data_IF_198245880116
#
_entry.id   IF_198245880116
#
_cell.length_a   1.000
_cell.length_b   1.000
_cell.length_c   1.000
_cell.angle_alpha   90.00
_cell.angle_beta   90.00
_cell.angle_gamma   90.00
#
_symmetry.space_group_name_H-M   'P 1'
#
loop_
_entity.id
_entity.type
_entity.pdbx_description
1 polymer ?
#
# COMPACT_ATOMS: atom_id res chain seq x y z
N UNK A 1 38.71 -26.42 1.36
CA UNK A 1 38.86 -25.13 1.91
C UNK A 1 38.73 -24.94 2.76
N UNK A 2 39.55 -24.13 3.32
CA UNK A 2 39.49 -23.97 4.96
C UNK A 2 39.02 -23.18 4.96
N UNK A 3 37.80 -24.13 6.94
CA UNK A 3 36.82 -22.87 7.23
C UNK A 3 38.00 -22.11 8.27
N UNK A 4 37.97 -20.70 7.18
CA UNK A 4 38.17 -19.64 8.29
C UNK A 4 36.88 -19.00 8.85
N UNK A 5 37.13 -19.49 9.74
CA UNK A 5 36.01 -18.68 10.74
C UNK A 5 35.88 -17.08 10.65
N UNK A 6 35.27 -16.44 9.77
CA UNK A 6 35.07 -15.02 9.82
C UNK A 6 34.86 -13.97 10.95
N UNK A 7 35.01 -15.11 11.70
CA UNK A 7 35.17 -13.89 13.50
C UNK A 7 36.65 -13.82 14.02
N UNK A 8 36.98 -12.84 13.95
CA UNK A 8 37.89 -12.10 14.42
C UNK A 8 38.16 -12.01 16.17
N UNK A 9 39.32 -11.68 16.70
CA UNK A 9 39.09 -11.23 18.02
C UNK A 9 40.02 -10.26 18.38
N UNK A 10 39.19 -8.86 18.68
CA UNK A 10 39.85 -7.33 18.68
C UNK A 10 40.95 -7.88 19.61
N UNK A 11 42.18 -6.66 19.75
CA UNK A 11 43.77 -6.68 20.25
C UNK A 11 42.91 -5.95 22.15
N UNK A 12 43.62 -6.84 22.67
CA UNK A 12 43.64 -6.06 24.19
C UNK A 12 43.53 -4.39 24.53
N UNK A 13 42.86 -3.85 25.51
CA UNK A 13 42.75 -4.75 27.04
C UNK A 13 41.53 -5.73 26.47
N UNK A 14 40.55 -5.02 26.17
CA UNK A 14 39.06 -6.40 25.65
C UNK A 14 39.13 -6.82 24.53
N UNK A 15 38.93 -8.22 24.76
CA UNK A 15 38.65 -9.16 24.01
C UNK A 15 36.75 -8.86 24.13
N UNK A 16 36.91 -8.62 22.00
CA UNK A 16 35.32 -8.47 21.54
C UNK A 16 35.40 -9.45 20.45
N UNK A 17 34.66 -10.08 19.82
CA UNK A 17 34.16 -10.49 18.89
C UNK A 17 33.54 -9.81 17.70
N UNK A 18 34.25 -9.91 16.50
CA UNK A 18 34.08 -9.20 15.21
C UNK A 18 33.93 -10.51 13.97
N UNK A 19 32.91 -9.73 13.32
CA UNK A 19 32.50 -10.24 12.04
C UNK A 19 33.74 -9.53 10.67
N UNK A 20 34.46 -10.19 9.98
CA UNK A 20 35.25 -9.56 9.08
C UNK A 20 35.05 -9.94 8.13
N UNK A 21 34.76 -9.51 6.89
CA UNK A 21 34.20 -10.36 5.36
C UNK A 21 34.70 -9.35 4.42
N UNK A 22 36.05 -9.73 3.56
CA UNK A 22 36.97 -9.08 2.86
C UNK A 22 36.15 -9.13 1.42
N UNK A 23 35.89 -8.13 0.89
CA UNK A 23 35.46 -7.66 -0.51
C UNK A 23 36.40 -8.51 -1.00
N UNK A 24 35.37 -9.32 -2.05
CA UNK A 24 36.25 -10.04 -3.36
C UNK A 24 36.79 -8.58 -4.33
N UNK A 25 38.08 -9.15 -4.80
CA UNK A 25 38.62 -8.16 -6.11
C UNK A 25 37.88 -7.74 -7.15
N UNK A 26 37.28 -8.44 -7.84
CA UNK A 26 36.39 -8.04 -8.75
C UNK A 26 34.68 -7.33 -8.34
N UNK A 27 34.51 -7.04 -7.16
CA UNK A 27 33.67 -6.17 -6.49
C UNK A 27 34.06 -4.90 -5.76
N UNK A 28 35.73 -4.70 -5.63
CA UNK A 28 36.25 -3.32 -5.38
C UNK A 28 36.11 -2.26 -6.02
N UNK A 29 35.55 -2.12 -7.15
CA UNK A 29 34.96 -1.13 -7.71
C UNK A 29 33.45 -0.68 -7.15
N UNK A 30 32.67 -1.76 -7.03
CA UNK A 30 31.29 -1.11 -6.36
C UNK A 30 31.29 -0.73 -4.76
N UNK A 31 32.26 -0.90 -4.25
CA UNK A 31 32.66 -0.63 -2.63
C UNK A 31 33.43 0.15 -2.37
N UNK A 32 33.37 1.36 -1.92
CA UNK A 32 34.44 2.66 -1.12
C UNK A 32 35.23 1.73 0.18
N UNK A 33 34.96 0.44 0.39
CA UNK A 33 36.16 0.06 1.46
C UNK A 33 36.14 -1.72 1.40
N UNK A 34 37.39 -2.26 1.69
CA UNK A 34 38.22 -3.49 1.46
C UNK A 34 37.71 -4.59 1.93
N UNK A 35 37.22 -4.26 3.10
CA UNK A 35 36.44 -4.99 4.34
C UNK A 35 35.49 -4.65 4.50
N UNK A 36 34.56 -5.71 5.15
CA UNK A 36 33.17 -5.26 6.28
C UNK A 36 33.25 -5.37 7.15
N UNK A 37 33.35 -4.70 8.59
CA UNK A 37 33.47 -5.68 10.09
C UNK A 37 32.65 -4.75 10.80
N UNK A 38 31.79 -5.95 11.32
CA UNK A 38 30.71 -5.83 12.49
C UNK A 38 31.44 -5.92 13.87
N UNK A 39 31.15 -5.44 15.01
CA UNK A 39 30.98 -5.99 15.98
C UNK A 39 30.22 -6.82 16.79
N UNK A 40 30.47 -8.12 17.38
CA UNK A 40 29.36 -8.98 17.59
C UNK A 40 29.74 -8.90 19.57
N UNK A 41 29.91 -7.82 19.77
CA UNK A 41 29.87 -7.63 21.46
C UNK A 41 28.83 -8.00 22.02
N UNK A 42 28.63 -8.63 23.41
CA UNK A 42 27.94 -8.93 23.99
C UNK A 42 27.18 -10.16 23.94
N UNK A 43 27.90 -11.11 22.89
CA UNK A 43 27.67 -12.87 22.82
C UNK A 43 28.70 -13.59 22.92
N UNK A 44 28.24 -14.80 23.45
CA UNK A 44 29.33 -15.57 23.66
C UNK A 44 29.69 -16.31 22.27
N UNK A 45 30.84 -16.89 22.43
CA UNK A 45 31.69 -17.49 21.44
C UNK A 45 30.70 -18.38 20.51
N UNK A 46 30.43 -18.97 21.30
CA UNK A 46 29.27 -20.28 20.17
C UNK A 46 28.44 -19.20 19.11
N UNK A 47 27.70 -18.26 19.78
CA UNK A 47 26.85 -17.21 19.78
C UNK A 47 27.47 -16.34 17.87
N UNK A 48 28.40 -16.15 18.52
CA UNK A 48 29.40 -15.62 17.90
C UNK A 48 29.73 -16.35 16.49
N UNK A 49 29.79 -17.09 16.72
CA UNK A 49 30.63 -17.93 15.37
C UNK A 49 29.14 -18.52 14.37
N UNK A 50 28.05 -18.59 15.38
CA UNK A 50 26.66 -19.38 14.00
C UNK A 50 26.33 -17.79 13.53
N UNK A 51 26.30 -16.59 14.02
CA UNK A 51 25.93 -15.42 13.44
C UNK A 51 26.58 -14.68 12.81
N UNK A 52 28.17 -15.03 12.93
CA UNK A 52 29.69 -14.67 11.91
C UNK A 52 28.96 -15.35 10.71
N UNK A 53 28.99 -16.90 10.90
CA UNK A 53 28.44 -17.61 9.63
C UNK A 53 27.29 -17.34 8.80
N UNK A 54 26.37 -16.92 9.40
CA UNK A 54 24.92 -16.40 8.72
C UNK A 54 25.50 -15.26 7.93
N UNK A 55 25.97 -13.82 8.95
CA UNK A 55 26.26 -12.81 8.23
C UNK A 55 27.40 -13.01 6.89
N UNK A 56 27.80 -14.21 6.81
CA UNK A 56 28.95 -14.44 5.87
C UNK A 56 28.11 -14.97 4.23
N UNK A 57 26.88 -15.84 4.83
CA UNK A 57 26.39 -16.23 3.79
C UNK A 57 25.31 -15.21 3.49
N UNK A 58 25.13 -14.41 4.17
CA UNK A 58 23.98 -13.32 3.41
C UNK A 58 25.25 -12.49 2.56
N UNK A 59 26.17 -11.87 3.07
CA UNK A 59 27.04 -11.08 2.37
C UNK A 59 27.72 -12.03 0.82
N UNK A 60 27.93 -13.35 1.01
CA UNK A 60 28.12 -13.91 -0.33
C UNK A 60 26.93 -14.07 -1.34
N UNK A 61 25.40 -14.11 -0.57
CA UNK A 61 24.49 -13.60 -1.77
C UNK A 61 24.75 -12.64 -2.34
N UNK A 62 24.77 -11.16 -1.28
CA UNK A 62 24.76 -10.56 -1.67
C UNK A 62 26.09 -9.77 -2.91
N UNK A 63 26.92 -10.41 -2.37
CA UNK A 63 27.93 -10.48 -3.82
C UNK A 63 27.70 -11.32 -5.01
N UNK A 64 27.08 -12.27 -4.61
CA UNK A 64 26.67 -12.83 -6.04
C UNK A 64 25.35 -12.22 -6.86
N UNK A 65 24.73 -11.60 -6.33
CA UNK A 65 23.84 -10.45 -6.26
C UNK A 65 24.24 -9.43 -7.74
N UNK A 66 25.31 -9.04 -7.16
CA UNK A 66 26.10 -7.86 -7.70
C UNK A 66 27.19 -8.38 -8.99
N UNK A 67 27.90 -9.35 -8.38
CA UNK A 67 28.53 -9.89 -10.14
C UNK A 67 27.01 -10.67 -11.21
N UNK A 68 26.10 -10.95 -10.41
CA UNK A 68 25.62 -11.47 -12.18
C UNK A 68 24.55 -9.93 -12.32
N UNK A 69 25.02 -8.99 -11.82
CA UNK A 69 24.53 -7.90 -12.34
C UNK A 69 22.78 -7.97 -12.40
N UNK A 70 22.05 -8.65 -11.83
CA UNK A 70 20.42 -9.50 -11.63
C UNK A 70 20.01 -8.49 -10.95
N UNK A 71 19.12 -7.23 -11.52
CA UNK A 71 18.21 -7.15 -11.24
C UNK A 71 17.06 -7.97 -11.02
N UNK A 72 16.26 -8.52 -9.99
CA UNK A 72 15.44 -9.27 -9.76
C UNK A 72 14.29 -9.36 -11.12
N UNK A 73 13.97 -10.67 -11.13
CA UNK A 73 12.73 -10.48 -12.21
C UNK A 73 11.54 -10.24 -11.47
N UNK A 74 10.55 -9.26 -12.06
CA UNK A 74 9.01 -9.09 -11.35
C UNK A 74 8.46 -10.51 -10.96
N UNK A 75 8.21 -10.18 -10.13
CA UNK A 75 7.10 -11.23 -9.73
C UNK A 75 5.77 -10.86 -9.52
N UNK A 76 4.98 -11.42 -9.48
CA UNK A 76 3.68 -11.13 -8.98
C UNK A 76 3.58 -10.27 -7.58
N UNK A 77 3.92 -10.51 -6.59
CA UNK A 77 4.12 -9.96 -5.38
C UNK A 77 4.45 -8.53 -5.76
N UNK A 78 5.44 -8.33 -6.83
CA UNK A 78 6.11 -6.94 -7.29
C UNK A 78 5.25 -6.12 -8.04
N UNK A 79 3.96 -6.84 -8.79
CA UNK A 79 3.30 -6.03 -9.39
C UNK A 79 2.24 -6.09 -8.95
N UNK A 80 1.90 -6.27 -7.72
CA UNK A 80 0.76 -5.81 -6.49
C UNK A 80 1.50 -4.99 -5.56
N UNK A 81 3.03 -4.83 -5.05
CA UNK A 81 2.64 -3.31 -4.38
C UNK A 81 2.99 -2.22 -5.22
N UNK A 82 3.79 -2.71 -6.75
CA UNK A 82 3.77 -1.16 -7.08
C UNK A 82 2.62 -1.05 -8.33
N UNK A 83 1.51 -1.50 -8.03
CA UNK A 83 -0.08 -1.16 -8.42
C UNK A 83 -0.81 -0.97 -6.83
N UNK A 84 -0.50 -1.27 -5.71
CA UNK A 84 -1.09 -0.72 -4.58
C UNK A 84 -0.30 1.01 -4.31
N UNK A 85 0.85 0.96 -4.55
CA UNK A 85 1.55 2.23 -4.50
C UNK A 85 1.10 3.45 -5.57
N UNK A 86 0.38 2.88 -6.75
CA UNK A 86 0.07 3.42 -7.39
C UNK A 86 -1.31 3.93 -7.28
N UNK A 87 -2.09 3.52 -7.34
CA UNK A 87 -3.35 3.29 -6.77
C UNK A 87 -4.12 4.49 -5.56
N UNK A 88 -3.16 4.20 -4.34
CA UNK A 88 -3.05 5.40 -3.54
C UNK A 88 -2.14 6.44 -3.93
N UNK A 89 -1.73 6.73 -4.85
CA UNK A 89 -1.59 7.46 -5.66
C UNK A 89 -2.36 8.83 -6.09
N UNK A 90 -3.09 7.50 -6.36
CA UNK A 90 -4.19 8.32 -8.09
C UNK A 90 -5.42 8.53 -7.42
N UNK A 91 -5.66 7.91 -6.00
CA UNK A 91 -7.10 8.53 -5.08
C UNK A 91 -6.58 9.60 -4.20
N UNK A 92 -5.45 9.95 -4.07
CA UNK A 92 -5.18 11.02 -3.42
C UNK A 92 -5.02 12.62 -4.27
N UNK A 93 -4.73 11.84 -5.81
CA UNK A 93 -4.13 12.82 -6.80
C UNK A 93 -6.01 13.18 -7.11
N UNK A 94 -6.93 12.25 -7.05
CA UNK A 94 -8.43 12.65 -7.27
C UNK A 94 -9.12 13.63 -5.89
N UNK A 95 -8.93 13.20 -5.10
CA UNK A 95 -9.47 13.94 -3.61
C UNK A 95 -8.49 15.39 -3.71
N UNK A 96 -7.66 15.29 -4.35
CA UNK A 96 -6.96 16.96 -4.74
C UNK A 96 -7.60 17.43 -5.52
N UNK A 97 -7.57 16.92 -6.88
CA UNK A 97 -8.49 17.72 -8.05
C UNK A 97 -9.89 17.64 -7.60
N UNK A 98 -10.60 16.94 -6.63
CA UNK A 98 -12.32 17.31 -6.64
C UNK A 98 -11.86 18.67 -5.31
N UNK A 99 -10.92 18.66 -4.45
CA UNK A 99 -10.78 19.44 -3.29
C UNK A 99 -10.18 20.91 -3.71
N UNK A 100 -9.51 21.05 -5.29
CA UNK A 100 -8.95 22.26 -5.87
C UNK A 100 -10.34 23.19 -6.48
N UNK A 101 -11.33 21.85 -6.95
CA UNK A 101 -12.45 22.64 -7.57
C UNK A 101 -13.05 23.54 -6.79
N UNK A 102 -14.02 24.38 -7.40
CA UNK A 102 -14.90 25.23 -7.00
C UNK A 102 -16.30 24.83 -7.48
N UNK A 103 -16.63 23.90 -6.40
CA UNK A 103 -18.21 23.28 -6.65
C UNK A 103 -19.29 24.14 -6.72
N UNK A 104 -19.01 25.25 -6.28
CA UNK A 104 -19.87 26.54 -6.34
C UNK A 104 -20.31 27.44 -7.29
N UNK A 105 -19.46 26.87 -8.12
CA UNK A 105 -19.54 27.92 -9.21
C UNK A 105 -19.43 26.67 -10.26
N UNK A 106 -20.32 26.83 -11.50
CA UNK A 106 -21.55 26.20 -12.10
C UNK A 106 -20.25 25.96 -13.03
N UNK A 107 -20.13 27.04 -14.02
CA UNK A 107 -19.35 27.16 -15.30
C UNK A 107 -17.67 26.37 -14.76
N UNK A 108 -17.02 26.44 -13.79
CA UNK A 108 -15.82 26.21 -13.54
C UNK A 108 -15.91 24.75 -13.26
N UNK A 109 -17.22 24.27 -12.59
CA UNK A 109 -17.28 22.83 -12.15
C UNK A 109 -17.14 22.39 -13.55
N UNK A 110 -18.69 22.60 -14.69
CA UNK A 110 -18.73 22.11 -16.07
C UNK A 110 -17.30 22.00 -16.78
N UNK A 111 -16.31 23.26 -16.79
CA UNK A 111 -15.77 22.80 -17.66
C UNK A 111 -14.15 21.87 -16.92
N UNK A 112 -14.64 22.00 -15.67
CA UNK A 112 -13.48 20.40 -15.14
C UNK A 112 -13.91 19.22 -15.39
N UNK A 113 -15.31 19.12 -15.45
CA UNK A 113 -15.72 18.14 -16.47
C UNK A 113 -15.70 17.46 -17.30
N UNK A 114 -15.70 18.34 -17.73
CA UNK A 114 -15.38 18.60 -19.58
C UNK A 114 -13.64 18.28 -19.78
N UNK A 115 -13.28 19.06 -19.39
CA UNK A 115 -11.56 18.37 -19.15
C UNK A 115 -10.78 16.95 -18.91
N UNK A 116 -11.95 16.38 -17.99
CA UNK A 116 -11.22 14.98 -17.43
C UNK A 116 -12.18 14.07 -18.48
N UNK A 117 -13.60 14.69 -19.25
CA UNK A 117 -13.70 13.60 -19.83
C UNK A 117 -12.98 13.73 -21.36
N UNK A 118 -12.52 15.14 -21.93
CA UNK A 118 -11.59 15.01 -22.87
C UNK A 118 -10.55 14.18 -23.13
N UNK A 119 -10.05 14.50 -21.78
CA UNK A 119 -8.52 13.41 -21.31
C UNK A 119 -8.80 12.38 -21.37
N UNK A 120 -10.41 11.33 -20.87
CA UNK A 120 -10.45 10.29 -21.36
C UNK A 120 -10.37 9.54 -22.23
N UNK A 121 -11.69 10.52 -23.02
CA UNK A 121 -11.47 10.31 -24.88
C UNK A 121 -10.51 10.50 -25.30
N UNK A 122 -9.46 11.13 -25.67
CA UNK A 122 -8.05 11.34 -26.19
C UNK A 122 -7.42 10.24 -25.48
N UNK A 123 -7.29 9.40 -24.53
CA UNK A 123 -6.45 8.64 -24.31
C UNK A 123 -7.23 7.21 -24.51
N UNK A 124 -8.27 7.08 -24.80
CA UNK A 124 -8.96 6.04 -25.17
C UNK A 124 -8.64 5.76 -26.89
N UNK A 125 -8.64 6.65 -27.53
CA UNK A 125 -8.86 7.53 -29.02
C UNK A 125 -7.00 7.25 -29.27
N UNK A 126 -6.01 7.54 -28.67
CA UNK A 126 -4.74 7.10 -29.02
C UNK A 126 -4.86 5.43 -29.14
N UNK A 127 -5.31 4.71 -27.73
CA UNK A 127 -5.43 3.63 -27.42
C UNK A 127 -6.05 3.08 -28.85
N UNK A 128 -6.77 3.39 -29.38
CA UNK A 128 -7.09 2.29 -30.47
C UNK A 128 -6.69 3.34 -32.29
N UNK A 129 -5.82 4.13 -32.21
CA UNK A 129 -4.97 4.67 -33.16
C UNK A 129 -3.90 4.28 -33.38
N UNK A 130 -3.22 4.37 -32.25
CA UNK A 130 -1.76 4.46 -32.01
C UNK A 130 -1.38 3.74 -30.23
N UNK A 131 -1.92 2.40 -30.19
CA UNK A 131 -1.48 1.77 -29.42
C UNK A 131 -0.43 1.21 -29.27
N UNK A 132 0.65 1.27 -29.84
CA UNK A 132 2.03 0.94 -29.74
C UNK A 132 2.97 2.01 -28.88
N UNK A 133 2.72 2.93 -29.70
CA UNK A 133 3.11 4.28 -29.18
C UNK A 133 2.92 4.61 -27.65
N UNK A 134 1.32 4.43 -27.63
CA UNK A 134 1.11 5.23 -26.18
C UNK A 134 0.84 4.16 -24.89
N UNK A 135 0.96 2.69 -25.63
CA UNK A 135 2.03 1.59 -24.61
C UNK A 135 3.34 2.12 -24.29
N UNK A 136 4.02 2.11 -25.65
CA UNK A 136 5.50 3.01 -25.03
C UNK A 136 5.83 3.49 -24.11
N UNK A 137 4.96 4.73 -24.38
CA UNK A 137 5.33 6.23 -23.11
C UNK A 137 4.93 5.22 -22.03
N UNK A 138 3.87 4.25 -21.25
CA UNK A 138 3.37 3.84 -19.95
C UNK A 138 4.52 2.84 -19.42
N UNK A 139 4.96 2.17 -20.64
CA UNK A 139 6.17 1.15 -20.47
C UNK A 139 7.63 2.26 -19.55
N UNK A 140 7.74 3.12 -20.66
CA UNK A 140 8.74 3.78 -20.08
C UNK A 140 8.93 4.24 -18.41
N UNK A 141 7.42 4.89 -18.17
CA UNK A 141 7.12 5.18 -16.56
C UNK A 141 7.02 4.04 -16.02
N UNK A 142 6.73 3.08 -16.53
CA UNK A 142 7.11 1.46 -15.43
C UNK A 142 8.20 1.08 -15.50
N UNK A 143 9.47 1.27 -16.46
CA UNK A 143 10.69 0.75 -16.15
C UNK A 143 11.35 1.95 -15.68
N UNK A 144 11.14 3.07 -15.03
CA UNK A 144 11.52 4.03 -14.61
C UNK A 144 11.39 3.42 -13.06
N UNK A 145 9.79 3.41 -12.91
CA UNK A 145 9.85 2.57 -11.50
C UNK A 145 10.13 1.02 -11.25
N UNK A 146 10.55 0.22 -12.15
CA UNK A 146 11.20 -1.08 -11.59
C UNK A 146 12.72 -0.82 -11.43
N UNK A 147 13.29 0.41 -12.17
CA UNK A 147 14.81 0.62 -12.27
C UNK A 147 15.03 1.05 -10.63
N UNK A 148 13.88 1.82 -10.29
CA UNK A 148 14.27 2.63 -8.77
C UNK A 148 14.28 1.19 -7.75
N UNK A 149 13.27 -0.05 -8.01
CA UNK A 149 13.24 -1.22 -7.35
C UNK A 149 13.89 -1.98 -7.43
N UNK A 150 15.41 -2.19 -8.42
CA UNK A 150 16.26 -2.72 -8.74
C UNK A 150 15.66 -4.10 -9.49
N UNK A 151 14.46 -3.93 -9.89
CA UNK A 151 13.55 -5.01 -10.82
C UNK A 151 14.05 -4.84 -12.31
N UNK A 152 14.22 -6.07 -13.20
CA UNK A 152 14.53 -6.07 -14.28
C UNK A 152 13.09 -5.93 -15.17
N UNK A 153 13.17 -4.96 -16.24
CA UNK A 153 12.09 -4.84 -17.10
C UNK A 153 12.25 -5.71 -18.24
N UNK A 154 12.25 -6.84 -18.32
CA UNK A 154 11.99 -7.92 -19.16
C UNK A 154 10.17 -7.43 -19.86
N UNK A 155 10.29 -6.86 -21.16
CA UNK A 155 9.17 -6.74 -21.94
C UNK A 155 8.42 -8.14 -22.40
N UNK A 156 9.02 -9.40 -22.39
CA UNK A 156 8.10 -10.08 -22.58
C UNK A 156 7.51 -11.43 -21.43
N UNK A 157 7.91 -10.84 -20.28
CA UNK A 157 7.52 -11.40 -18.96
C UNK A 157 5.82 -11.16 -18.64
N UNK A 158 5.60 -12.24 -18.29
CA UNK A 158 3.92 -11.62 -18.25
C UNK A 158 3.21 -11.26 -17.20
N UNK A 159 4.05 -11.12 -16.26
CA UNK A 159 3.68 -10.23 -15.26
C UNK A 159 3.80 -8.50 -15.45
N UNK A 160 5.12 -8.39 -16.26
CA UNK A 160 5.37 -7.10 -17.14
C UNK A 160 4.18 -6.80 -17.65
N UNK A 161 3.90 -7.59 -18.44
CA UNK A 161 2.73 -7.04 -19.19
C UNK A 161 1.25 -7.06 -18.55
N UNK A 162 0.98 -7.81 -17.22
CA UNK A 162 -0.07 -7.68 -16.63
C UNK A 162 0.02 -6.29 -16.33
N UNK A 163 1.08 -5.49 -15.52
CA UNK A 163 1.58 -4.54 -14.82
C UNK A 163 0.95 -3.53 -15.76
N UNK A 164 1.94 -3.23 -17.34
CA UNK A 164 1.21 -2.14 -18.63
C UNK A 164 -0.19 -1.99 -18.93
N UNK A 165 -0.89 -3.47 -18.46
CA UNK A 165 -2.04 -3.30 -19.00
C UNK A 165 -2.99 -2.78 -17.95
N UNK A 166 -2.96 -2.93 -16.71
CA UNK A 166 -3.78 -2.81 -15.10
C UNK A 166 -3.43 -0.72 -14.79
N UNK A 167 -1.67 -0.93 -15.27
CA UNK A 167 -2.06 0.89 -15.41
C UNK A 167 -2.16 1.59 -16.39
N UNK A 168 -2.52 0.74 -17.74
CA UNK A 168 -3.34 1.43 -18.38
C UNK A 168 -4.30 1.83 -18.36
N UNK A 169 -5.87 0.59 -17.65
CA UNK A 169 -6.61 0.81 -17.29
C UNK A 169 -6.94 1.63 -15.59
N UNK A 170 -5.60 1.66 -15.09
CA UNK A 170 -5.93 2.63 -13.95
C UNK A 170 -5.95 4.19 -14.52
N UNK A 171 -4.90 4.56 -15.53
CA UNK A 171 -5.05 5.61 -16.02
C UNK A 171 -6.18 6.29 -16.52
N UNK A 172 -7.08 5.44 -17.17
CA UNK A 172 -8.49 5.52 -17.81
C UNK A 172 -9.20 5.55 -16.58
N UNK A 173 -9.46 4.66 -15.91
CA UNK A 173 -10.18 4.88 -14.18
C UNK A 173 -10.33 6.41 -13.33
N UNK A 174 -8.96 6.62 -13.48
CA UNK A 174 -9.07 7.69 -13.10
C UNK A 174 -9.63 9.06 -13.74
N UNK A 175 -9.65 9.11 -14.64
CA UNK A 175 -10.47 10.32 -15.16
C UNK A 175 -12.04 10.30 -15.40
N UNK A 176 -12.57 8.77 -15.07
CA UNK A 176 -13.64 8.47 -14.26
C UNK A 176 -13.89 9.03 -13.06
N UNK A 177 -13.17 8.36 -12.20
CA UNK A 177 -13.32 8.42 -11.08
C UNK A 177 -13.17 10.40 -10.38
N UNK A 178 -12.40 11.29 -11.27
CA UNK A 178 -12.78 12.73 -11.44
C UNK A 178 -14.10 13.24 -11.58
N UNK A 179 -14.79 12.72 -13.06
CA UNK A 179 -15.90 13.19 -13.35
C UNK A 179 -16.99 12.85 -11.97
N UNK A 180 -17.08 11.49 -11.38
CA UNK A 180 -17.82 11.14 -10.57
C UNK A 180 -18.03 12.09 -8.95
N UNK A 181 -16.73 12.38 -8.71
CA UNK A 181 -16.47 13.37 -7.48
C UNK A 181 -17.00 14.37 -7.51
N UNK A 182 -16.78 15.10 -9.08
CA UNK A 182 -16.92 16.59 -9.48
C UNK A 182 -18.66 16.59 -9.78
N UNK A 183 -19.20 15.09 -9.76
CA UNK A 183 -20.16 15.40 -10.22
C UNK A 183 -21.47 15.04 -9.00
N UNK A 184 -20.56 14.92 -7.45
CA UNK A 184 -21.32 14.99 -6.24
C UNK A 184 -21.23 13.25 -5.82
N UNK A 185 -20.77 12.34 -6.44
CA UNK A 185 -20.76 10.66 -6.07
C UNK A 185 -19.51 10.90 -4.94
N UNK A 186 -20.15 10.53 -3.57
CA UNK A 186 -19.31 10.47 -2.51
C UNK A 186 -19.43 8.84 -2.68
N UNK A 187 -17.65 8.42 -2.72
CA UNK A 187 -16.98 7.03 -2.53
C UNK A 187 -16.45 7.10 -1.26
N UNK A 188 -16.37 5.69 -0.89
CA UNK A 188 -14.97 5.78 -0.09
C UNK A 188 -13.88 5.15 -0.11
N UNK A 189 -12.52 5.01 -0.02
CA UNK A 189 -11.44 4.66 -0.32
C UNK A 189 -11.86 2.97 -0.63
N UNK A 190 -12.61 2.27 0.31
CA UNK A 190 -12.81 1.17 -0.05
C UNK A 190 -13.34 0.31 -1.26
N UNK A 191 -14.75 1.61 -1.84
CA UNK A 191 -15.34 1.46 -2.64
C UNK A 191 -13.95 1.29 -4.01
N UNK A 192 -13.42 2.20 -3.91
CA UNK A 192 -12.19 2.55 -5.24
C UNK A 192 -11.69 0.97 -5.32
N UNK A 193 -11.30 0.54 -3.76
CA UNK A 193 -10.10 -1.03 -4.26
C UNK A 193 -11.13 -2.09 -4.25
N UNK A 194 -12.43 -2.08 -3.82
CA UNK A 194 -13.09 -3.25 -4.28
C UNK A 194 -13.90 -2.95 -5.80
N UNK A 195 -13.75 -1.95 -6.51
CA UNK A 195 -14.05 -1.28 -7.74
C UNK A 195 -12.67 -2.28 -8.79
N UNK A 196 -11.82 -2.30 -8.51
CA UNK A 196 -10.49 -2.92 -9.21
C UNK A 196 -9.79 -3.82 -8.69
N UNK A 197 -10.28 -4.60 -7.68
CA UNK A 197 -10.33 -6.15 -7.20
C UNK A 197 -11.31 -7.00 -8.53
N UNK A 198 -12.29 -6.51 -8.66
CA UNK A 198 -13.66 -6.89 -9.23
C UNK A 198 -12.98 -7.13 -10.78
N UNK A 199 -12.57 -5.60 -10.84
CA UNK A 199 -12.21 -5.81 -12.70
C UNK A 199 -10.60 -6.27 -12.75
N UNK A 200 -9.82 -6.30 -11.61
CA UNK A 200 -8.41 -7.06 -12.00
C UNK A 200 -8.33 -8.29 -11.69
N UNK A 201 -8.98 -9.04 -10.73
CA UNK A 201 -8.96 -10.39 -9.70
C UNK A 201 -8.06 -10.68 -9.72
N UNK A 202 -6.82 -10.22 -8.67
CA UNK A 202 -5.63 -10.40 -9.00
C UNK A 202 -5.10 -10.59 -7.00
N UNK A 203 -6.46 -10.38 -6.54
CA UNK A 203 -5.87 -10.30 -5.10
C UNK A 203 -4.67 -9.40 -4.49
N UNK A 204 -5.31 -8.02 -4.84
CA UNK A 204 -4.61 -6.89 -4.65
C UNK A 204 -4.75 -6.66 -3.35
N UNK A 205 -5.78 -6.97 -2.45
CA UNK A 205 -6.03 -6.73 -1.16
C UNK A 205 -5.58 -7.74 -0.65
N UNK A 206 -5.67 -9.19 -1.27
CA UNK A 206 -4.92 -10.44 -0.36
C UNK A 206 -3.20 -10.19 0.41
N UNK A 207 -3.08 -9.74 1.86
CA UNK A 207 -1.93 -9.76 2.11
C UNK A 207 -1.61 -11.63 1.91
N UNK A 208 -0.56 -11.08 1.89
CA UNK A 208 0.55 -12.79 1.49
C UNK A 208 0.42 -13.69 3.21
N UNK A 209 -0.50 -12.97 4.03
CA UNK A 209 -0.36 -14.03 5.44
C UNK A 209 -1.52 -15.21 5.26
N UNK A 210 -1.77 -15.53 4.66
CA UNK A 210 -2.82 -16.50 3.96
C UNK A 210 -1.82 -17.65 3.00
N UNK A 211 -0.91 -18.48 4.02
CA UNK A 211 -0.29 -19.66 3.74
C UNK A 211 -1.40 -20.42 4.04
N UNK A 212 -2.11 -20.92 3.26
CA UNK A 212 -2.72 -22.26 3.00
C UNK A 212 -3.85 -22.22 2.29
N UNK A 213 -3.65 -23.15 0.60
CA UNK A 213 -4.83 -22.66 -0.22
C UNK A 213 -5.87 -23.65 -0.35
N UNK A 214 -6.55 -22.89 -1.33
CA UNK A 214 -7.77 -24.04 -2.11
C UNK A 214 -7.87 -23.50 -3.48
N UNK A 215 -8.02 -24.86 -4.49
CA UNK A 215 -8.11 -24.94 -6.07
C UNK A 215 -9.57 -24.55 -5.95
N UNK A 216 -8.95 -23.90 -7.32
CA UNK A 216 -10.32 -23.87 -8.39
C UNK A 216 -10.68 -24.31 -8.93
N UNK A 217 -12.17 -24.39 -8.71
CA UNK A 217 -13.09 -25.14 -9.65
C UNK A 217 -14.57 -23.73 -9.86
N UNK A 218 -14.83 -23.49 -10.52
CA UNK A 218 -16.45 -22.99 -10.81
C UNK A 218 -17.53 -23.63 -11.83
N UNK A 219 -18.85 -24.04 -11.70
CA UNK A 219 -19.38 -23.04 -10.91
C UNK A 219 -20.73 -24.20 -10.71
N UNK A 220 -21.70 -24.06 -10.10
CA UNK A 220 -23.43 -24.77 -10.31
C UNK A 220 -23.88 -23.72 -9.69
N UNK A 221 -25.16 -23.46 -9.85
CA UNK A 221 -26.43 -22.66 -9.98
C UNK A 221 -27.06 -23.62 -8.98
N UNK A 222 -27.25 -23.43 -7.79
CA UNK A 222 -29.04 -23.58 -6.99
C UNK A 222 -29.25 -22.67 -5.74
N UNK A 223 -30.50 -21.91 -6.36
CA UNK A 223 -31.24 -21.35 -5.17
C UNK A 223 -30.87 -20.97 -3.79
N UNK A 224 -30.73 -19.56 -3.00
CA UNK A 224 -31.32 -19.81 -2.01
C UNK A 224 -31.35 -20.17 -0.86
N UNK A 225 -30.56 -19.97 -0.10
CA UNK A 225 -30.82 -20.11 1.56
C UNK A 225 -29.74 -18.98 2.37
N UNK A 226 -30.63 -17.38 2.51
CA UNK A 226 -30.01 -16.76 3.56
C UNK A 226 -29.31 -17.66 5.09
N UNK A 227 -27.80 -17.44 5.27
CA UNK A 227 -27.58 -17.57 6.58
C UNK A 227 -26.02 -16.84 6.50
N UNK A 228 -26.38 -15.88 7.59
CA UNK A 228 -25.73 -14.89 8.25
C UNK A 228 -24.68 -15.38 8.51
N UNK A 229 -23.26 -14.60 7.77
CA UNK A 229 -22.05 -15.33 8.79
C UNK A 229 -21.81 -14.66 10.15
N UNK A 230 -21.41 -16.15 11.33
CA UNK A 230 -21.17 -15.34 12.40
C UNK A 230 -19.79 -14.92 12.53
N UNK A 231 -20.06 -13.46 12.95
CA UNK A 231 -18.67 -13.04 13.43
C UNK A 231 -18.64 -12.99 15.19
N UNK A 232 -17.49 -13.84 15.31
CA UNK A 232 -17.47 -13.75 17.01
C UNK A 232 -17.12 -11.89 17.40
N UNK A 233 -18.39 -12.11 18.19
CA UNK A 233 -18.48 -11.37 18.97
C UNK A 233 -17.33 -10.38 19.92
N UNK A 234 -16.50 -9.64 20.02
CA UNK A 234 -16.50 -8.85 20.96
C UNK A 234 -17.68 -8.10 21.37
N UNK A 235 -18.07 -7.85 22.29
CA UNK A 235 -19.50 -7.41 22.69
C UNK A 235 -19.24 -5.77 22.09
N UNK A 236 -19.66 -5.23 21.28
CA UNK A 236 -19.75 -3.90 20.69
C UNK A 236 -20.52 -3.07 21.44
N UNK A 237 -19.78 -2.85 22.53
CA UNK A 237 -20.68 -1.11 23.83
C UNK A 237 -20.83 -0.53 22.37
N UNK A 238 -22.02 -0.73 21.94
CA UNK A 238 -22.42 0.43 21.08
C UNK A 238 -23.16 1.59 22.22
N UNK A 239 -22.36 2.86 22.18
CA UNK A 239 -22.76 4.10 22.80
C UNK A 239 -23.87 4.51 22.93
N UNK A 240 -24.83 4.36 24.24
CA UNK A 240 -25.72 4.88 23.34
C UNK A 240 -26.33 6.71 23.00
N UNK A 241 -26.96 6.49 21.66
CA UNK A 241 -27.33 8.11 21.33
C UNK A 241 -27.36 9.23 21.90
N UNK A 242 -26.21 9.98 21.41
CA UNK A 242 -26.67 11.31 22.77
C UNK A 242 -27.92 11.73 22.88
N UNK A 243 -28.69 11.59 21.97
CA UNK A 243 -30.46 12.04 21.54
C UNK A 243 -31.00 10.77 23.00
N UNK A 244 -30.60 10.06 22.73
CA UNK A 244 -31.13 9.11 23.73
C UNK A 244 -30.72 9.16 25.44
N UNK A 245 -29.39 9.53 25.34
CA UNK A 245 -29.03 10.04 26.64
C UNK A 245 -28.96 11.44 27.23
N UNK A 246 -29.23 11.88 26.57
CA UNK A 246 -29.73 13.73 27.39
C UNK A 246 -30.50 13.88 28.72
N UNK A 247 -31.57 12.90 27.87
CA UNK A 247 -32.73 13.17 28.99
C UNK A 247 -32.57 12.55 30.12
N UNK A 248 -31.94 11.32 30.56
CA UNK A 248 -31.26 11.01 31.31
C UNK A 248 -30.37 11.71 32.11
N UNK A 249 -29.49 12.56 31.41
CA UNK A 249 -28.50 13.12 32.42
C UNK A 249 -29.37 14.57 32.80
N UNK A 250 -30.24 14.69 32.61
CA UNK A 250 -31.10 16.05 32.81
C UNK A 250 -31.63 15.95 33.97
N UNK A 251 -32.51 14.57 33.89
CA UNK A 251 -33.09 14.43 35.20
C UNK A 251 -32.06 13.75 36.05
N UNK A 252 -30.99 13.38 35.88
CA UNK A 252 -30.04 13.35 36.93
C UNK A 252 -29.95 14.20 37.84
N UNK A 253 -29.21 15.23 36.84
CA UNK A 253 -29.50 16.63 37.57
C UNK A 253 -30.43 16.83 38.68
N UNK A 254 -31.50 17.32 38.26
CA UNK A 254 -32.71 17.44 38.67
C UNK A 254 -33.03 16.49 40.04
N UNK A 255 -32.66 15.18 40.37
CA UNK A 255 -32.14 14.30 41.28
C UNK A 255 -31.12 14.41 42.15
N UNK A 256 -30.42 15.28 41.56
CA UNK A 256 -28.87 15.83 42.42
C UNK A 256 -29.79 16.90 43.16
N UNK A 257 -30.82 17.70 42.46
CA UNK A 257 -31.11 19.10 43.26
C UNK A 257 -29.98 20.11 42.71
N UNK A 258 -29.31 20.34 41.73
CA UNK A 258 -28.51 21.28 41.23
C UNK A 258 -30.03 22.62 40.57
N UNK A 259 -29.18 23.79 40.98
CA UNK A 259 -30.12 25.03 40.52
C UNK A 259 -30.53 25.10 39.15
N UNK A 260 -31.64 25.33 39.24
CA UNK A 260 -32.56 24.87 37.98
C UNK A 260 -32.30 25.99 36.51
N UNK A 261 -31.41 27.03 36.76
CA UNK A 261 -30.69 28.23 35.91
C UNK A 261 -29.64 27.47 34.99
N UNK A 262 -28.98 26.57 35.89
CA UNK A 262 -28.05 25.87 35.35
C UNK A 262 -28.69 24.36 34.27
N UNK A 263 -29.90 23.80 34.61
CA UNK A 263 -30.65 22.92 34.01
C UNK A 263 -31.22 23.53 32.97
N UNK A 264 -31.25 24.73 32.73
CA UNK A 264 -31.88 25.45 31.58
C UNK A 264 -30.90 25.66 30.85
N UNK A 265 -29.81 26.04 31.38
CA UNK A 265 -28.71 26.71 30.50
C UNK A 265 -27.94 25.20 29.54
N UNK A 266 -28.02 23.91 29.75
CA UNK A 266 -27.56 23.01 29.84
C UNK A 266 -28.78 22.38 28.83
N UNK A 267 -29.39 22.26 29.13
CA UNK A 267 -30.58 22.53 27.84
C UNK A 267 -31.13 22.95 26.72
N UNK A 268 -30.61 24.17 27.00
CA UNK A 268 -30.29 25.28 25.67
C UNK A 268 -29.46 24.62 25.07
N UNK A 269 -28.00 24.16 25.79
CA UNK A 269 -26.82 24.12 24.87
C UNK A 269 -26.91 22.62 24.68
N UNK A 270 -27.76 21.87 25.17
CA UNK A 270 -28.17 20.25 23.94
C UNK A 270 -28.81 20.41 22.74
N UNK A 271 -29.90 21.43 23.03
CA UNK A 271 -30.62 21.58 21.92
C UNK A 271 -30.05 22.26 20.69
N UNK A 272 -29.00 22.98 20.90
CA UNK A 272 -28.41 23.10 19.78
C UNK A 272 -27.17 22.09 19.30
N UNK A 273 -26.65 21.45 20.31
CA UNK A 273 -26.29 20.62 19.43
C UNK A 273 -26.78 19.12 18.53
N UNK A 274 -28.28 19.19 18.90
CA UNK A 274 -29.11 18.16 18.51
C UNK A 274 -29.84 18.93 17.31
N UNK A 275 -29.59 20.38 16.58
CA UNK A 275 -30.60 20.78 15.69
C UNK A 275 -29.18 21.32 14.51
N UNK A 276 -27.78 20.64 14.81
CA UNK A 276 -26.62 20.58 13.74
C UNK A 276 -26.73 19.72 13.29
#
# INVERSE_FOLDING_TARGET
MDKRNHLVLSKKPYQDYHFRCCIPKDLEKYFNQKEFRVSLKGHSYPQCKIISNNLYDNAIQIFNKIREGHMSEITLQDVKDILRDKVKQTIQHINHYDNDTNKYDEEVLNERIHQSSEKEKILKERLKTNYTVTVAQIEKEIDRILNSKNLKSDKKNVDYKGLVRKWTDLKLIRETWKKELLEGQVRYEEEYLTELEDNWKIGLLENDSNEVGVITKQPQVTQTQVLKPTIQTTPSVSSPLFSEMYHKHIQRMRDNRRREDTICETIQTYKGVIEL
#
